data_IF_665303839459
#
_entry.id   IF_665303839459
#
_cell.length_a   1.000
_cell.length_b   1.000
_cell.length_c   1.000
_cell.angle_alpha   90.00
_cell.angle_beta   90.00
_cell.angle_gamma   90.00
#
_symmetry.space_group_name_H-M   'P 1'
#
loop_
_entity.id
_entity.type
_entity.pdbx_description
1 polymer ?
#
# COMPACT_ATOMS: atom_id res chain seq x y z
N UNK A 1 -11.64 -23.88 -0.53
CA UNK A 1 -11.16 -24.14 0.86
C UNK A 1 -11.45 -25.72 1.37
N UNK A 2 -12.23 -26.64 0.42
CA UNK A 2 -12.79 -27.57 1.44
C UNK A 2 -11.08 -28.57 1.25
N UNK A 3 -10.66 -29.70 2.16
CA UNK A 3 -10.01 -30.48 2.00
C UNK A 3 -9.06 -29.70 2.97
N UNK A 4 -9.07 -28.95 4.45
CA UNK A 4 -8.17 -28.61 4.84
C UNK A 4 -8.25 -29.23 6.43
N UNK A 5 -7.54 -29.74 6.85
CA UNK A 5 -7.32 -30.57 7.86
C UNK A 5 -7.78 -29.71 9.24
N UNK A 6 -8.31 -30.62 10.11
CA UNK A 6 -9.15 -29.82 11.52
C UNK A 6 -9.55 -28.45 11.42
N UNK A 7 -10.15 -27.91 10.07
CA UNK A 7 -11.15 -27.00 9.77
C UNK A 7 -12.28 -27.41 10.13
N UNK A 8 -12.96 -26.28 11.24
CA UNK A 8 -14.38 -26.78 11.72
C UNK A 8 -15.24 -26.11 10.60
N UNK A 9 -15.43 -24.79 10.44
CA UNK A 9 -16.36 -23.92 9.45
C UNK A 9 -15.48 -22.85 8.94
N UNK A 10 -16.36 -22.52 7.77
CA UNK A 10 -16.06 -21.14 7.02
C UNK A 10 -16.85 -20.39 6.68
N UNK A 11 -16.40 -19.07 7.17
CA UNK A 11 -17.30 -18.03 6.87
C UNK A 11 -17.35 -16.51 6.07
N UNK A 12 -18.01 -15.87 5.09
CA UNK A 12 -17.17 -15.19 4.31
C UNK A 12 -18.27 -13.94 4.43
N UNK A 13 -17.71 -12.61 4.16
CA UNK A 13 -18.47 -11.61 4.90
C UNK A 13 -18.08 -10.73 3.44
N UNK A 14 -18.27 -9.72 2.86
CA UNK A 14 -18.57 -8.24 1.57
C UNK A 14 -18.97 -7.62 1.82
N UNK A 15 -18.35 -6.50 1.72
CA UNK A 15 -18.81 -5.00 2.19
C UNK A 15 -19.22 -4.10 0.85
N UNK A 16 -19.96 -3.08 1.28
CA UNK A 16 -19.99 -2.57 -0.07
C UNK A 16 -18.59 -1.77 -0.56
N UNK A 17 -17.52 -1.24 -0.21
CA UNK A 17 -16.51 -1.24 -0.71
C UNK A 17 -15.73 -2.31 -1.21
N UNK A 18 -16.30 -3.46 -1.92
CA UNK A 18 -15.91 -4.31 -2.48
C UNK A 18 -14.87 -4.99 -1.76
N UNK A 19 -14.69 -5.26 -0.70
CA UNK A 19 -13.65 -5.61 0.12
C UNK A 19 -14.51 -7.78 0.20
N UNK A 20 -14.02 -8.14 0.48
CA UNK A 20 -14.54 -9.41 1.04
C UNK A 20 -13.47 -10.32 1.89
N UNK A 21 -13.78 -10.92 3.44
CA UNK A 21 -12.97 -11.21 4.15
C UNK A 21 -13.73 -12.51 4.02
N UNK A 22 -12.71 -13.81 4.29
CA UNK A 22 -12.95 -15.55 4.54
C UNK A 22 -12.46 -15.11 5.90
N UNK A 23 -13.32 -16.33 6.42
CA UNK A 23 -12.64 -16.38 8.00
C UNK A 23 -12.54 -17.87 8.15
N UNK A 24 -11.43 -18.40 8.32
CA UNK A 24 -11.38 -20.35 8.79
C UNK A 24 -10.74 -20.57 10.26
N UNK A 25 -12.06 -20.98 10.52
CA UNK A 25 -12.12 -21.63 11.99
C UNK A 25 -11.31 -23.13 12.19
N UNK A 26 -10.34 -22.56 12.61
CA UNK A 26 -9.88 -24.74 12.91
C UNK A 26 -9.83 -25.16 14.58
N UNK A 27 -9.76 -26.45 14.85
CA UNK A 27 -9.81 -26.58 16.22
C UNK A 27 -9.33 -26.43 17.11
N UNK A 28 -9.59 -26.23 18.23
CA UNK A 28 -8.74 -25.96 19.14
C UNK A 28 -6.97 -27.02 19.14
N UNK A 29 -5.85 -26.56 19.31
CA UNK A 29 -4.74 -27.05 19.37
C UNK A 29 -3.99 -27.66 18.38
N UNK A 30 -5.11 -26.83 16.91
CA UNK A 30 -3.80 -26.60 15.60
C UNK A 30 -3.12 -25.49 15.68
N UNK A 31 -1.96 -25.90 15.30
CA UNK A 31 -0.57 -25.11 15.05
C UNK A 31 -1.17 -24.01 14.12
N UNK A 32 -1.51 -22.46 13.86
CA UNK A 32 -1.56 -21.47 13.28
C UNK A 32 -0.65 -21.80 12.29
N UNK A 33 0.54 -21.80 12.22
CA UNK A 33 1.58 -21.60 11.15
C UNK A 33 1.56 -22.39 10.15
N UNK A 34 1.11 -23.85 10.71
CA UNK A 34 0.75 -25.17 9.58
C UNK A 34 -0.59 -24.85 9.18
N UNK A 35 -1.64 -23.81 9.79
CA UNK A 35 -2.95 -24.01 9.05
C UNK A 35 -2.68 -22.64 8.36
N UNK A 36 -1.77 -21.81 8.26
CA UNK A 36 -1.94 -20.71 7.43
C UNK A 36 -0.98 -21.13 6.26
N UNK A 37 0.33 -22.19 6.33
CA UNK A 37 0.62 -22.24 5.16
C UNK A 37 -0.24 -23.21 4.50
N UNK A 38 -1.04 -24.41 5.39
CA UNK A 38 -1.98 -25.09 4.33
C UNK A 38 -3.14 -24.24 3.25
N UNK A 39 -3.40 -22.80 3.92
CA UNK A 39 -4.24 -21.83 3.65
C UNK A 39 -3.58 -21.65 2.53
N UNK A 40 -2.15 -21.03 2.51
CA UNK A 40 -1.23 -20.16 1.29
C UNK A 40 -1.79 -21.18 0.30
N UNK A 41 -0.85 -22.62 0.19
CA UNK A 41 -1.03 -23.25 -0.15
C UNK A 41 -2.25 -23.31 -1.27
N UNK A 42 -3.22 -23.70 -0.91
CA UNK A 42 -4.90 -23.71 -1.29
C UNK A 42 -5.07 -22.72 -2.06
N UNK A 43 -4.68 -21.43 -1.90
CA UNK A 43 -5.00 -20.30 -2.45
C UNK A 43 -4.53 -20.53 -3.74
N UNK A 44 -3.18 -20.50 -3.54
CA UNK A 44 -2.57 -20.16 -5.34
C UNK A 44 -2.64 -21.50 -5.55
N UNK A 45 -3.06 -22.37 -5.54
CA UNK A 45 -4.13 -23.57 -6.79
C UNK A 45 -5.39 -22.36 -6.68
N UNK A 46 -6.12 -21.77 -6.05
CA UNK A 46 -7.47 -21.10 -6.43
C UNK A 46 -7.08 -19.87 -7.16
N UNK A 47 -5.82 -19.03 -6.95
CA UNK A 47 -5.57 -17.94 -7.99
C UNK A 47 -6.29 -17.94 -9.22
N UNK A 48 -5.64 -18.65 -10.55
CA UNK A 48 -6.33 -18.56 -11.42
C UNK A 48 -7.55 -18.42 -11.80
N UNK A 49 -8.27 -19.19 -11.02
CA UNK A 49 -10.15 -19.25 -11.13
C UNK A 49 -10.51 -18.01 -10.79
N UNK A 50 -9.95 -16.75 -9.95
CA UNK A 50 -10.01 -15.72 -9.57
C UNK A 50 -10.24 -14.81 -10.57
N UNK A 51 -11.21 -13.75 -10.84
CA UNK A 51 -11.37 -12.60 -11.57
C UNK A 51 -9.71 -12.14 -11.77
N UNK A 52 -9.66 -11.35 -12.88
CA UNK A 52 -8.08 -10.48 -13.01
C UNK A 52 -7.93 -9.74 -12.14
N UNK A 53 -8.71 -9.10 -11.66
CA UNK A 53 -8.96 -7.73 -10.81
C UNK A 53 -8.43 -7.88 -9.20
N UNK A 54 -8.94 -8.82 -9.18
CA UNK A 54 -8.44 -9.99 -7.52
C UNK A 54 -7.07 -10.28 -7.44
N UNK A 55 -6.97 -10.66 -8.77
CA UNK A 55 -5.05 -11.42 -8.68
C UNK A 55 -4.60 -10.52 -8.96
N UNK A 56 -4.95 -9.17 -9.50
CA UNK A 56 -3.66 -8.04 -9.56
C UNK A 56 -3.37 -7.30 -8.02
N UNK A 57 -4.83 -7.35 -7.12
CA UNK A 57 -4.72 -6.81 -5.84
C UNK A 57 -3.92 -7.80 -4.89
N UNK A 58 -3.81 -8.96 -5.55
CA UNK A 58 -3.51 -10.25 -4.48
C UNK A 58 -4.68 -10.22 -3.37
N UNK A 59 -4.34 -11.64 -2.65
CA UNK A 59 -5.32 -11.43 -1.48
C UNK A 59 -3.73 -11.79 -0.16
N UNK A 60 -4.45 -10.95 1.14
CA UNK A 60 -4.23 -10.95 2.28
C UNK A 60 -4.29 -12.18 2.56
N UNK A 61 -3.35 -13.14 3.59
CA UNK A 61 -3.37 -14.05 4.67
C UNK A 61 -3.03 -13.91 5.87
N UNK A 62 -4.00 -13.42 6.58
CA UNK A 62 -3.47 -13.11 8.29
C UNK A 62 -4.15 -14.40 9.34
N UNK A 63 -3.45 -14.68 10.25
CA UNK A 63 -3.75 -15.07 11.13
C UNK A 63 -4.18 -13.94 12.45
N UNK A 64 -5.77 -14.77 12.27
CA UNK A 64 -6.62 -13.61 13.20
C UNK A 64 -7.08 -14.42 14.78
N UNK A 65 -6.93 -13.47 15.71
CA UNK A 65 -7.74 -14.02 17.02
C UNK A 65 -9.16 -13.11 16.98
N UNK A 66 -10.43 -13.62 17.54
CA UNK A 66 -11.40 -12.53 17.48
C UNK A 66 -11.48 -11.46 18.89
N UNK A 67 -10.30 -11.65 19.51
CA UNK A 67 -10.23 -9.95 20.21
C UNK A 67 -8.76 -9.63 20.39
N UNK A 68 -8.75 -9.03 20.67
CA UNK A 68 -7.45 -8.06 20.97
C UNK A 68 -6.95 -8.24 22.19
N UNK A 69 -5.82 -9.07 22.57
CA UNK A 69 -4.71 -9.22 23.48
C UNK A 69 -4.37 -8.29 24.15
N UNK A 70 -3.72 -6.74 23.21
CA UNK A 70 -3.71 -5.56 23.75
C UNK A 70 -3.89 -4.56 22.93
N UNK A 71 -4.30 -3.11 23.33
CA UNK A 71 -4.26 -2.08 22.73
C UNK A 71 -3.48 -0.95 22.96
N UNK A 72 -2.74 -0.42 22.45
CA UNK A 72 -1.72 0.11 22.57
C UNK A 72 -1.89 1.46 21.94
N UNK A 73 -2.10 3.04 22.97
CA UNK A 73 -2.14 4.06 21.72
C UNK A 73 -0.65 5.09 22.27
N UNK A 74 -0.94 5.92 20.81
CA UNK A 74 0.67 6.74 20.84
C UNK A 74 -0.17 8.19 20.85
N UNK A 75 0.53 8.79 21.96
CA UNK A 75 0.32 10.36 22.26
C UNK A 75 1.44 11.05 22.17
N UNK A 76 1.17 12.42 21.45
CA UNK A 76 2.32 13.35 21.82
C UNK A 76 1.97 14.53 22.93
N UNK A 77 2.95 13.71 23.66
CA UNK A 77 2.95 14.40 25.29
C UNK A 77 3.05 16.34 25.23
N UNK A 78 3.92 16.54 24.06
CA UNK A 78 4.13 18.00 23.72
C UNK A 78 3.91 18.42 22.48
N UNK A 79 2.80 17.97 22.09
CA UNK A 79 1.99 18.22 20.55
C UNK A 79 2.83 18.55 19.37
N UNK A 80 4.61 17.98 19.58
CA UNK A 80 5.06 17.91 18.43
C UNK A 80 4.58 17.00 17.15
N UNK A 81 3.95 16.00 17.49
CA UNK A 81 3.23 15.12 16.49
C UNK A 81 1.77 15.56 16.41
N UNK A 82 1.49 15.55 15.24
CA UNK A 82 0.28 15.53 14.84
C UNK A 82 -0.56 14.04 14.78
N UNK A 83 -1.74 13.73 14.92
CA UNK A 83 -2.44 12.07 14.33
C UNK A 83 -1.86 11.41 13.09
N UNK A 84 -1.36 12.43 11.79
CA UNK A 84 -0.99 11.97 10.72
C UNK A 84 0.08 11.46 11.19
N UNK A 85 1.11 12.09 11.49
CA UNK A 85 2.61 11.82 11.62
C UNK A 85 2.45 10.37 13.05
N UNK A 86 1.80 10.44 14.21
CA UNK A 86 1.77 9.06 14.86
C UNK A 86 1.27 8.00 14.25
N UNK A 87 0.62 8.63 13.20
CA UNK A 87 -0.06 6.95 12.58
C UNK A 87 1.03 6.48 11.33
N UNK A 88 1.95 7.93 10.65
CA UNK A 88 2.87 7.25 9.89
C UNK A 88 3.85 6.43 10.82
N UNK A 89 4.25 7.10 12.14
CA UNK A 89 5.34 6.62 12.69
C UNK A 89 5.39 5.00 13.49
N UNK A 90 3.59 4.97 13.47
CA UNK A 90 3.27 3.73 14.14
C UNK A 90 3.24 2.45 12.65
N UNK A 91 3.07 2.98 11.69
CA UNK A 91 3.18 2.02 10.52
C UNK A 91 4.64 1.97 10.33
N UNK A 92 5.21 2.84 10.45
CA UNK A 92 7.20 2.70 10.12
C UNK A 92 7.80 2.12 11.08
N UNK A 93 7.81 2.40 12.15
CA UNK A 93 8.34 1.76 13.15
C UNK A 93 8.01 1.08 14.09
N UNK A 94 6.55 1.05 14.42
CA UNK A 94 5.75 0.51 15.69
C UNK A 94 5.28 -1.58 15.16
N UNK A 95 4.55 -1.44 14.50
CA UNK A 95 4.30 -2.25 14.05
C UNK A 95 5.05 -3.20 13.58
N UNK A 96 5.95 -2.57 12.31
CA UNK A 96 7.04 -4.00 12.17
C UNK A 96 7.80 -4.72 13.31
N UNK A 97 8.14 -4.10 14.24
CA UNK A 97 8.69 -4.20 15.33
C UNK A 97 7.80 -5.45 16.48
N UNK A 98 7.01 -4.67 16.74
CA UNK A 98 5.61 -5.79 17.02
C UNK A 98 5.15 -6.93 16.65
N UNK A 99 4.69 -6.91 14.94
CA UNK A 99 4.67 -8.16 14.18
C UNK A 99 5.71 -9.53 14.33
N UNK A 100 6.62 -8.53 15.05
CA UNK A 100 8.19 -9.81 14.95
C UNK A 100 8.09 -10.07 16.25
N UNK A 101 7.49 -9.85 16.85
CA UNK A 101 7.42 -10.44 18.82
C UNK A 101 7.13 -11.94 18.87
N UNK A 102 7.47 -12.98 19.14
CA UNK A 102 7.12 -14.24 19.68
C UNK A 102 6.04 -14.30 20.48
N UNK A 103 5.06 -14.72 19.42
CA UNK A 103 3.64 -15.34 20.37
C UNK A 103 2.42 -14.12 19.48
N UNK A 104 3.17 -12.90 18.87
CA UNK A 104 2.38 -11.96 17.82
C UNK A 104 1.60 -12.58 16.90
N UNK A 105 0.28 -12.57 16.79
CA UNK A 105 -0.60 -13.70 15.23
C UNK A 105 -0.50 -12.15 14.48
N UNK A 106 -0.75 -11.45 14.65
CA UNK A 106 -1.45 -10.06 14.39
C UNK A 106 -1.51 -8.28 14.70
N UNK A 107 -0.82 -7.66 14.20
CA UNK A 107 -0.58 -6.24 14.54
C UNK A 107 -1.77 -5.04 13.67
N UNK A 108 -2.65 -5.12 14.23
CA UNK A 108 -3.22 -4.00 13.54
C UNK A 108 -3.38 -2.68 14.21
N UNK A 109 -3.25 -1.71 12.87
CA UNK A 109 -2.90 -0.67 13.34
C UNK A 109 -4.42 0.52 13.24
N UNK A 110 -4.55 1.34 13.60
CA UNK A 110 -5.17 2.01 13.88
C UNK A 110 -5.19 3.35 13.83
N UNK A 111 -4.41 3.97 12.56
CA UNK A 111 -3.82 5.18 11.77
C UNK A 111 -3.67 4.64 10.21
N UNK A 112 -2.96 5.89 10.25
CA UNK A 112 -2.64 5.99 8.54
C UNK A 112 -1.57 6.50 8.05
N UNK A 113 -1.12 5.98 7.12
CA UNK A 113 0.41 6.23 6.61
C UNK A 113 0.13 7.87 5.76
N UNK A 114 1.41 8.08 5.46
CA UNK A 114 1.13 9.42 4.52
C UNK A 114 1.29 9.11 3.53
N UNK A 115 0.15 9.39 2.38
CA UNK A 115 -0.30 9.08 1.12
C UNK A 115 -0.10 10.42 0.22
N UNK A 116 0.04 10.35 -1.38
CA UNK A 116 -0.08 11.75 -1.93
C UNK A 116 -1.33 11.32 -2.72
N UNK A 117 -2.04 12.50 -2.61
CA UNK A 117 -3.69 12.68 -2.64
C UNK A 117 -3.80 13.70 -4.15
N UNK A 118 -4.32 13.55 -5.16
CA UNK A 118 -4.45 14.14 -5.82
C UNK A 118 -5.50 14.00 -6.15
N UNK A 119 -6.90 15.11 -6.19
CA UNK A 119 -8.06 15.69 -6.46
C UNK A 119 -8.56 15.82 -7.94
N UNK A 120 -9.15 15.26 -8.44
CA UNK A 120 -9.24 15.46 -9.94
C UNK A 120 -10.58 16.50 -9.87
N UNK A 121 -10.30 17.21 -11.26
CA UNK A 121 -11.57 18.28 -11.06
C UNK A 121 -12.31 17.59 -12.88
N UNK A 122 -13.43 17.00 -12.57
CA UNK A 122 -13.80 16.00 -13.46
C UNK A 122 -14.28 17.09 -14.32
N UNK A 123 -14.22 18.50 -14.22
CA UNK A 123 -14.91 19.75 -15.29
C UNK A 123 -13.82 19.94 -16.26
N UNK A 124 -12.21 19.97 -15.60
CA UNK A 124 -11.24 20.56 -16.63
C UNK A 124 -10.52 19.12 -17.13
N UNK A 125 -11.19 17.28 -16.54
CA UNK A 125 -10.72 16.48 -16.88
C UNK A 125 -11.68 16.60 -18.70
N UNK A 126 -12.61 16.90 -18.38
CA UNK A 126 -13.39 16.89 -20.13
C UNK A 126 -13.31 17.86 -20.79
N UNK A 127 -12.43 19.18 -20.23
CA UNK A 127 -11.95 20.61 -21.54
C UNK A 127 -10.65 20.21 -21.53
N UNK A 128 -9.91 19.18 -20.98
CA UNK A 128 -8.66 18.21 -22.05
C UNK A 128 -9.25 17.06 -22.35
N UNK A 129 -10.09 16.63 -22.80
CA UNK A 129 -10.17 15.62 -23.23
C UNK A 129 -9.70 14.33 -22.85
N UNK A 130 -9.70 14.28 -21.36
CA UNK A 130 -8.72 13.20 -20.50
C UNK A 130 -9.90 12.35 -19.51
N UNK A 131 -9.40 11.45 -19.23
CA UNK A 131 -10.26 10.27 -18.52
C UNK A 131 -9.05 9.98 -17.12
N UNK A 132 -10.11 9.60 -15.63
CA UNK A 132 -9.24 9.37 -14.98
C UNK A 132 -8.14 8.01 -15.18
N UNK A 133 -8.37 7.34 -16.28
CA UNK A 133 -7.58 6.39 -16.79
C UNK A 133 -6.28 6.67 -17.44
N UNK A 134 -6.28 8.03 -17.95
CA UNK A 134 -5.56 8.74 -18.54
C UNK A 134 -4.33 8.88 -17.50
N UNK A 135 -4.77 9.61 -16.48
CA UNK A 135 -4.20 9.89 -14.90
C UNK A 135 -3.35 9.25 -14.42
N UNK A 136 -3.76 8.02 -14.50
CA UNK A 136 -3.20 6.72 -13.59
C UNK A 136 -2.27 6.49 -14.56
N UNK A 137 -2.40 6.33 -15.65
CA UNK A 137 -1.60 5.70 -16.80
C UNK A 137 -0.13 6.17 -16.54
N UNK A 138 -0.62 7.89 -16.72
CA UNK A 138 0.71 8.56 -16.64
C UNK A 138 1.42 8.79 -15.06
N UNK A 139 0.75 8.35 -14.42
CA UNK A 139 0.99 9.00 -12.74
C UNK A 139 1.72 7.72 -12.54
N UNK A 140 1.47 5.93 -12.99
CA UNK A 140 2.37 4.82 -13.19
C UNK A 140 3.34 4.82 -13.60
N UNK A 141 3.66 5.34 -15.00
CA UNK A 141 4.78 5.67 -15.84
C UNK A 141 5.81 6.97 -15.41
N UNK A 142 5.76 7.64 -14.33
CA UNK A 142 5.92 8.95 -14.39
C UNK A 142 6.83 8.48 -12.49
N UNK A 143 5.92 7.65 -11.48
CA UNK A 143 6.19 7.32 -10.28
C UNK A 143 6.86 6.02 -10.36
N UNK A 144 7.83 5.97 -11.08
CA UNK A 144 8.76 4.64 -10.98
C UNK A 144 10.28 4.73 -11.10
N UNK A 145 11.09 3.95 -10.03
CA UNK A 145 12.40 4.02 -9.80
C UNK A 145 12.71 3.50 -11.53
N UNK A 146 13.96 4.06 -12.20
CA UNK A 146 14.30 3.65 -13.32
C UNK A 146 15.93 3.68 -12.66
N UNK A 147 16.85 2.58 -12.50
CA UNK A 147 17.90 2.06 -12.64
C UNK A 147 18.84 2.38 -13.70
N UNK A 148 19.53 3.00 -14.02
CA UNK A 148 20.57 3.14 -15.82
C UNK A 148 21.45 2.03 -15.58
N UNK A 149 21.73 1.52 -14.53
CA UNK A 149 22.93 0.30 -14.59
C UNK A 149 23.94 0.67 -13.59
N UNK A 150 25.00 -0.09 -13.83
CA UNK A 150 25.98 0.58 -12.60
C UNK A 150 27.47 1.23 -13.22
N UNK A 151 28.11 2.48 -12.96
CA UNK A 151 29.45 2.98 -13.77
C UNK A 151 30.32 1.80 -12.76
N UNK A 152 31.39 1.05 -13.50
CA UNK A 152 32.44 0.57 -13.53
C UNK A 152 31.67 -0.90 -12.46
N UNK A 153 30.71 -1.75 -13.08
CA UNK A 153 30.58 -3.25 -13.07
C UNK A 153 31.05 -3.86 -13.74
N UNK A 154 30.94 -4.88 -13.60
CA UNK A 154 31.27 -6.00 -14.44
C UNK A 154 31.16 -5.99 -16.22
N UNK A 155 31.98 -6.56 -16.99
CA UNK A 155 33.21 -6.43 -16.91
C UNK A 155 33.80 -5.51 -16.53
N UNK A 156 34.78 -5.38 -15.24
CA UNK A 156 35.59 -4.66 -14.97
C UNK A 156 37.08 -3.88 -15.77
N UNK A 157 37.12 -2.80 -16.38
CA UNK A 157 38.13 -2.25 -17.22
C UNK A 157 39.75 -2.23 -15.85
N UNK A 158 40.77 -3.17 -16.38
CA UNK A 158 42.08 -2.75 -15.46
C UNK A 158 42.34 -1.47 -15.21
N UNK A 159 42.37 -1.02 -14.06
CA UNK A 159 42.30 -0.06 -13.36
C UNK A 159 41.27 0.53 -12.88
N UNK A 160 40.12 0.25 -12.87
CA UNK A 160 39.11 0.91 -12.37
C UNK A 160 38.92 0.62 -10.95
N UNK A 161 38.75 1.68 -10.06
CA UNK A 161 38.92 2.07 -8.77
C UNK A 161 37.21 2.56 -8.72
N UNK A 162 36.31 2.73 -9.45
CA UNK A 162 35.16 3.32 -8.84
C UNK A 162 34.03 2.67 -9.07
N UNK A 163 33.27 1.95 -8.28
CA UNK A 163 31.77 0.95 -8.90
C UNK A 163 30.59 2.45 -8.15
N UNK A 164 29.56 2.69 -9.01
CA UNK A 164 28.30 3.39 -8.61
C UNK A 164 27.40 3.19 -9.20
N UNK A 165 26.05 3.04 -8.65
CA UNK A 165 24.98 2.87 -8.97
C UNK A 165 24.33 4.06 -9.38
N UNK A 166 23.94 3.86 -10.94
CA UNK A 166 23.45 5.35 -11.49
C UNK A 166 22.00 5.29 -11.55
N UNK A 167 21.04 5.95 -10.61
CA UNK A 167 19.92 5.92 -10.59
C UNK A 167 19.60 7.33 -11.49
N UNK A 168 18.45 7.03 -12.75
CA UNK A 168 18.03 7.89 -13.64
C UNK A 168 17.24 8.58 -12.93
N UNK A 169 16.13 7.78 -12.59
CA UNK A 169 14.71 8.50 -11.89
C UNK A 169 14.11 8.14 -10.67
N UNK A 170 14.22 9.06 -9.64
CA UNK A 170 13.60 7.95 -8.44
C UNK A 170 11.93 8.21 -8.13
N UNK A 171 11.36 7.50 -7.39
CA UNK A 171 10.43 7.80 -6.88
C UNK A 171 9.91 9.20 -6.60
N UNK A 172 8.32 9.61 -6.87
CA UNK A 172 8.59 11.18 -6.50
C UNK A 172 7.71 11.51 -5.08
N UNK A 173 8.05 12.52 -4.00
CA UNK A 173 8.27 12.67 -3.03
C UNK A 173 7.04 13.69 -2.68
N UNK A 174 7.39 15.09 -3.58
CA UNK A 174 6.61 16.03 -3.22
C UNK A 174 5.33 15.86 -3.98
N UNK A 175 4.20 17.11 -3.50
CA UNK A 175 2.97 17.26 -4.16
C UNK A 175 3.19 18.17 -5.78
N UNK A 176 4.60 19.31 -5.71
CA UNK A 176 4.62 19.71 -6.73
C UNK A 176 5.71 19.30 -7.81
N UNK A 177 6.38 17.79 -7.42
CA UNK A 177 6.46 17.14 -8.23
C UNK A 177 5.36 15.98 -8.67
N UNK A 178 4.80 15.42 -8.22
CA UNK A 178 3.37 15.19 -8.84
C UNK A 178 2.38 16.10 -9.46
N UNK A 179 2.12 17.38 -8.96
CA UNK A 179 1.94 18.37 -10.08
C UNK A 179 2.06 18.01 -11.07
N UNK A 180 3.54 18.73 -11.67
CA UNK A 180 4.08 18.39 -12.65
C UNK A 180 4.05 17.24 -13.67
N UNK A 181 3.91 15.93 -13.51
CA UNK A 181 3.54 15.24 -13.76
C UNK A 181 2.67 15.22 -15.61
N UNK A 182 3.39 14.98 -16.83
CA UNK A 182 2.71 15.65 -18.30
C UNK A 182 1.50 14.42 -18.30
N UNK A 183 0.33 14.77 -18.46
CA UNK A 183 -0.52 13.77 -19.13
C UNK A 183 -0.55 13.96 -20.55
N UNK A 184 -0.60 15.04 -21.47
CA UNK A 184 -0.41 14.95 -22.64
C UNK A 184 0.06 16.30 -22.87
N UNK A 185 0.75 15.88 -24.77
CA UNK A 185 1.27 16.87 -25.49
C UNK A 185 0.73 17.31 -26.69
N UNK A 186 -0.14 18.66 -26.90
CA UNK A 186 -1.19 19.43 -27.43
C UNK A 186 -0.14 19.20 -29.10
N UNK A 187 -1.12 19.82 -30.12
CA UNK A 187 -0.44 19.54 -30.99
C UNK A 187 0.42 20.80 -31.20
N UNK A 188 0.08 21.63 -30.40
CA UNK A 188 1.34 23.37 -30.50
C UNK A 188 2.45 23.02 -29.26
N UNK A 189 2.65 21.95 -28.92
CA UNK A 189 3.62 21.72 -28.27
C UNK A 189 3.34 21.49 -26.23
N UNK A 190 2.49 22.49 -26.34
CA UNK A 190 1.90 22.87 -24.93
C UNK A 190 1.98 21.54 -24.06
N UNK A 191 1.97 21.36 -23.07
CA UNK A 191 1.87 20.37 -22.23
C UNK A 191 0.85 20.41 -21.05
N UNK A 192 -0.01 19.84 -20.99
CA UNK A 192 -1.41 19.77 -19.88
C UNK A 192 -0.63 18.85 -18.51
N UNK A 193 -0.76 19.46 -17.48
CA UNK A 193 0.13 18.85 -16.47
C UNK A 193 -1.16 18.31 -15.43
N UNK A 194 -0.90 17.54 -14.76
CA UNK A 194 -1.85 17.09 -13.13
C UNK A 194 -2.34 18.22 -12.86
N UNK A 195 -1.40 19.71 -12.18
CA UNK A 195 -2.23 20.59 -11.78
C UNK A 195 -2.79 21.23 -12.77
N UNK A 196 -3.30 20.69 -13.93
CA UNK A 196 -4.15 22.13 -14.83
C UNK A 196 -5.65 21.47 -14.57
N UNK A 197 -5.50 19.68 -14.42
CA UNK A 197 -6.87 18.89 -13.98
C UNK A 197 -6.85 18.58 -12.75
N UNK A 198 -6.58 19.26 -11.53
CA UNK A 198 -6.33 18.76 -10.43
C UNK A 198 -5.97 19.56 -9.65
N UNK A 199 -5.53 19.18 -8.27
CA UNK A 199 -4.46 19.33 -6.85
C UNK A 199 -4.12 18.28 -6.19
N UNK A 200 -2.65 18.53 -6.27
CA UNK A 200 -2.08 17.31 -5.34
C UNK A 200 -1.54 17.74 -3.82
N UNK A 201 -2.03 16.98 -2.87
CA UNK A 201 -1.79 17.49 -1.64
C UNK A 201 -0.94 16.09 -0.82
N UNK A 202 -0.25 16.22 0.47
CA UNK A 202 0.31 14.67 1.09
C UNK A 202 -0.93 15.26 2.13
N UNK A 203 -1.79 14.18 2.33
CA UNK A 203 -2.39 13.19 2.91
C UNK A 203 -2.48 12.09 3.63
N UNK A 204 -3.34 11.64 4.13
CA UNK A 204 -3.28 10.26 5.15
C UNK A 204 -4.10 8.93 3.21
N UNK A 205 -3.75 7.96 3.68
CA UNK A 205 -4.27 6.79 2.53
C UNK A 205 -5.75 6.52 2.75
N UNK A 206 -6.05 6.37 4.58
CA UNK A 206 -7.69 6.21 4.61
C UNK A 206 -7.62 7.51 5.74
N UNK A 207 -8.66 8.10 5.40
CA UNK A 207 -9.50 9.07 6.51
C UNK A 207 -10.58 8.73 7.17
N UNK A 208 -11.08 7.48 7.20
CA UNK A 208 -12.42 7.00 7.64
C UNK A 208 -12.34 6.50 9.16
N UNK A 209 -10.73 6.61 9.69
CA UNK A 209 -10.59 5.70 10.80
C UNK A 209 -10.83 7.20 11.76
N UNK A 210 -10.89 7.60 12.61
CA UNK A 210 -10.40 8.66 13.63
C UNK A 210 -10.49 7.77 15.20
N UNK A 211 -9.13 7.79 15.90
CA UNK A 211 -8.78 7.51 16.83
C UNK A 211 -8.76 8.63 18.30
N UNK A 212 -9.26 9.09 19.10
CA UNK A 212 -9.34 9.46 19.83
C UNK A 212 -9.26 9.39 21.32
N UNK A 213 -7.95 9.42 21.97
CA UNK A 213 -7.78 8.92 23.09
C UNK A 213 -7.87 10.38 24.36
N UNK A 214 -9.07 10.06 25.14
CA UNK A 214 -9.36 10.98 26.38
C UNK A 214 -10.21 12.48 25.57
N UNK A 215 -10.75 12.42 24.50
CA UNK A 215 -10.75 13.70 23.28
C UNK A 215 -9.91 14.03 22.77
N UNK A 216 -8.89 13.83 22.78
CA UNK A 216 -7.82 14.41 22.13
C UNK A 216 -7.40 13.44 20.95
#
# INVERSE_FOLDING_TARGET
MTGLDQMLYLSSTSDSAGMSYITLTFAPGTDPDLAWAKVQNKLQLAMPSLPETVQRQGLLVGKSTRNFLLIVGLISEDGSMNKDDLGDYAASNVEKILARVPGVGEVELFGTQYSMRIWLNPDRLTDYHLTVADVITALRAYNVEVSAGQFGGAPAVEGQRLNASIVVQSLLKTPEEFASIPLRVNADGSLVRVKDVGRTELGTDISDIEVAFMGK
#
